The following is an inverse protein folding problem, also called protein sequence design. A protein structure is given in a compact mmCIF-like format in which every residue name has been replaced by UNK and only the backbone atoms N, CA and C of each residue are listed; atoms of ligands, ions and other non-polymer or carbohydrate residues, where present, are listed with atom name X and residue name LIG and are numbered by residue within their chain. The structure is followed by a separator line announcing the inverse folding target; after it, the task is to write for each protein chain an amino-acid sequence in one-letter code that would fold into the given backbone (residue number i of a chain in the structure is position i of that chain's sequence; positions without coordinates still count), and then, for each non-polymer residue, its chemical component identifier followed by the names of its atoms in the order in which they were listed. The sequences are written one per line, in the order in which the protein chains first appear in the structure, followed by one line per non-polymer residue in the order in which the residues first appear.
data_IF_416131447881
#
_entry.id   IF_416131447881
#
_cell.length_a   1.000
_cell.length_b   1.000
_cell.length_c   1.000
_cell.angle_alpha   90.00
_cell.angle_beta   90.00
_cell.angle_gamma   90.00
#
_symmetry.space_group_name_H-M   'P 1'
#
loop_
_entity.id
_entity.type
_entity.pdbx_description
1 polymer ?
#
# COMPACT_ATOMS: atom_id res chain seq x y z
N UNK A 1 9.36 -17.10 -4.28
CA UNK A 1 10.31 -17.01 -3.06
C UNK A 1 9.98 -16.70 -2.21
N UNK A 2 11.15 -17.63 -1.10
CA UNK A 2 10.65 -17.08 0.65
C UNK A 2 11.06 -16.62 1.28
N UNK A 3 11.22 -15.10 1.56
CA UNK A 3 11.82 -14.61 2.77
C UNK A 3 11.24 -14.86 4.54
N UNK A 4 12.28 -15.15 5.09
CA UNK A 4 11.74 -15.34 6.61
C UNK A 4 12.70 -14.54 7.31
N UNK A 5 11.45 -13.93 8.54
CA UNK A 5 12.09 -12.99 9.64
C UNK A 5 12.40 -13.55 11.15
N UNK A 6 13.66 -13.58 11.53
CA UNK A 6 13.45 -13.58 12.57
C UNK A 6 13.67 -12.57 13.74
N UNK A 7 13.76 -12.38 15.15
CA UNK A 7 14.66 -11.08 15.92
C UNK A 7 15.11 -11.59 16.44
N UNK A 8 16.29 -10.75 16.34
CA UNK A 8 17.51 -11.03 17.09
C UNK A 8 18.16 -10.02 17.63
N UNK A 9 18.02 -9.87 18.83
CA UNK A 9 18.71 -8.75 19.88
C UNK A 9 17.48 -7.35 19.57
N UNK A 10 15.89 -7.20 19.25
CA UNK A 10 15.08 -6.40 18.80
C UNK A 10 15.41 -5.70 17.54
N UNK A 11 15.90 -6.46 16.42
CA UNK A 11 15.88 -6.23 15.28
C UNK A 11 15.60 -7.43 14.13
N UNK A 12 15.07 -6.49 13.20
CA UNK A 12 14.57 -7.88 11.99
C UNK A 12 15.49 -8.04 11.31
N UNK A 13 15.98 -9.76 11.74
CA UNK A 13 16.56 -10.17 10.68
C UNK A 13 16.30 -11.59 9.58
N UNK A 14 16.69 -11.27 7.89
CA UNK A 14 16.67 -11.99 7.38
C UNK A 14 17.12 -13.41 7.71
N UNK A 15 16.86 -14.55 7.48
CA UNK A 15 17.21 -16.00 7.56
C UNK A 15 17.43 -16.36 6.00
N UNK A 16 18.30 -16.86 5.77
CA UNK A 16 18.28 -17.53 4.02
C UNK A 16 18.05 -18.75 4.70
N UNK A 17 17.07 -19.79 3.47
CA UNK A 17 16.62 -21.17 3.52
C UNK A 17 16.78 -21.90 2.50
N UNK A 18 17.99 -22.84 2.88
CA UNK A 18 18.05 -23.94 1.40
C UNK A 18 17.09 -24.41 1.29
N UNK A 19 16.20 -25.25 2.25
CA UNK A 19 15.29 -25.95 1.87
C UNK A 19 14.27 -25.63 3.19
N UNK A 20 12.97 -26.05 2.03
CA UNK A 20 11.91 -25.43 2.88
C UNK A 20 12.19 -26.15 4.54
N UNK A 21 11.99 -27.50 4.53
CA UNK A 21 12.13 -27.78 6.17
C UNK A 21 13.09 -27.30 6.57
N UNK A 22 14.05 -26.17 6.42
CA UNK A 22 14.85 -25.62 7.46
C UNK A 22 13.98 -24.52 8.27
N UNK A 23 12.80 -24.09 7.87
CA UNK A 23 11.82 -23.78 8.43
C UNK A 23 11.07 -23.90 9.64
N UNK A 24 11.55 -25.66 10.01
CA UNK A 24 11.46 -26.24 11.13
C UNK A 24 11.65 -26.07 12.46
N UNK A 25 12.84 -25.25 12.22
CA UNK A 25 14.14 -25.05 13.14
C UNK A 25 13.86 -23.55 13.59
N UNK A 26 13.46 -23.33 12.99
CA UNK A 26 12.94 -21.37 12.72
C UNK A 26 11.56 -21.21 13.63
N UNK A 27 11.81 -19.42 14.25
CA UNK A 27 11.03 -19.51 14.87
C UNK A 27 10.62 -17.82 14.29
N UNK A 28 9.87 -18.10 12.91
CA UNK A 28 9.98 -16.71 12.19
C UNK A 28 8.57 -15.81 12.82
N UNK A 29 8.76 -14.65 12.38
CA UNK A 29 7.67 -13.68 13.44
C UNK A 29 7.28 -12.71 11.86
N UNK A 30 7.68 -13.33 10.86
CA UNK A 30 7.38 -13.02 9.30
C UNK A 30 7.76 -14.06 8.23
N UNK A 31 7.04 -14.55 7.54
CA UNK A 31 7.36 -14.99 6.07
C UNK A 31 6.51 -14.41 4.90
N UNK A 32 7.34 -13.69 4.91
CA UNK A 32 7.36 -13.05 3.17
C UNK A 32 7.10 -13.99 1.86
N UNK A 33 6.53 -14.46 1.43
CA UNK A 33 5.92 -14.88 0.16
C UNK A 33 6.14 -14.18 -1.15
N UNK A 34 6.84 -14.09 -1.62
CA UNK A 34 6.48 -13.36 -3.10
C UNK A 34 6.57 -14.17 -4.15
N UNK A 35 6.06 -14.18 -5.12
CA UNK A 35 5.74 -14.81 -6.43
C UNK A 35 5.59 -16.64 -6.08
N UNK A 36 5.24 -16.73 -4.86
CA UNK A 36 5.24 -18.06 -4.46
C UNK A 36 5.14 -19.45 -5.57
N UNK A 37 5.55 -20.30 -5.04
CA UNK A 37 5.75 -21.54 -6.52
C UNK A 37 4.51 -22.45 -5.73
N UNK A 38 3.44 -23.33 -6.44
CA UNK A 38 2.43 -23.82 -5.94
C UNK A 38 3.21 -25.07 -5.03
N UNK A 39 4.49 -25.02 -4.43
CA UNK A 39 5.12 -26.26 -3.49
C UNK A 39 5.54 -25.33 -2.78
N UNK A 40 6.02 -24.33 -2.47
CA UNK A 40 6.24 -23.08 -1.57
C UNK A 40 4.80 -22.54 -0.42
N UNK A 41 3.21 -22.63 -1.34
CA UNK A 41 2.29 -22.41 -0.59
C UNK A 41 1.71 -23.41 0.03
N UNK A 42 1.86 -24.80 -0.88
CA UNK A 42 1.37 -26.11 -0.08
C UNK A 42 2.17 -26.49 0.77
N UNK A 43 3.53 -26.70 0.85
CA UNK A 43 4.57 -26.95 1.91
C UNK A 43 4.06 -25.73 3.23
N UNK A 44 4.43 -24.39 2.98
CA UNK A 44 3.69 -23.53 3.99
C UNK A 44 2.24 -24.20 4.86
N UNK A 45 1.26 -24.23 3.83
CA UNK A 45 -0.16 -24.87 4.52
C UNK A 45 -0.12 -25.56 5.17
N UNK A 46 0.74 -27.16 4.67
CA UNK A 46 0.84 -27.93 5.62
C UNK A 46 1.20 -27.76 7.01
N UNK A 47 2.13 -27.43 6.83
CA UNK A 47 3.25 -27.25 8.28
C UNK A 47 2.91 -26.64 9.32
N UNK A 48 2.14 -24.87 8.95
CA UNK A 48 1.77 -24.40 10.03
C UNK A 48 0.17 -24.23 9.92
N UNK A 49 -0.55 -25.37 9.37
CA UNK A 49 -1.55 -25.75 9.63
C UNK A 49 -2.85 -24.16 8.84
N UNK A 50 -2.28 -23.70 7.98
CA UNK A 50 -2.68 -22.26 7.69
C UNK A 50 -4.12 -22.63 6.51
N UNK A 51 -5.11 -21.77 6.22
CA UNK A 51 -5.91 -21.45 5.45
C UNK A 51 -5.30 -20.88 4.26
N UNK A 52 -4.65 -21.09 3.41
CA UNK A 52 -4.18 -20.56 1.80
C UNK A 52 -5.64 -20.45 1.39
N UNK A 53 -6.06 -19.21 0.69
CA UNK A 53 -7.22 -19.77 -0.31
C UNK A 53 -6.00 -19.72 -1.72
N UNK A 54 -6.79 -20.59 -2.71
CA UNK A 54 -6.46 -20.28 -3.92
C UNK A 54 -5.76 -19.23 -4.40
N UNK A 55 -6.92 -18.26 -4.82
CA UNK A 55 -6.66 -16.85 -5.50
C UNK A 55 -6.83 -15.50 -4.05
N UNK A 56 -5.01 -15.69 -3.48
CA UNK A 56 -4.88 -15.10 -2.35
C UNK A 56 -4.63 -14.07 -2.60
N UNK A 57 -4.47 -13.03 -3.69
CA UNK A 57 -4.14 -11.86 -4.48
C UNK A 57 -5.52 -11.79 -5.70
N UNK A 58 -6.93 -12.25 -5.18
CA UNK A 58 -8.03 -12.02 -6.37
C UNK A 58 -8.49 -10.97 -5.83
N UNK A 59 -8.83 -10.13 -7.28
CA UNK A 59 -9.64 -8.56 -7.26
C UNK A 59 -11.19 -8.62 -6.35
N UNK A 60 -11.06 -8.95 -4.71
CA UNK A 60 -12.62 -9.06 -4.58
C UNK A 60 -12.52 -7.91 -3.66
N UNK A 61 -14.04 -7.24 -4.24
CA UNK A 61 -14.38 -5.79 -3.49
C UNK A 61 -15.05 -5.87 -2.00
N UNK A 62 -15.79 -7.00 -2.44
CA UNK A 62 -16.28 -7.11 -0.86
C UNK A 62 -15.56 -7.20 0.20
N UNK A 63 -16.08 -6.98 1.35
CA UNK A 63 -15.19 -6.31 3.02
C UNK A 63 -15.11 -7.83 3.33
N UNK A 64 -16.35 -8.53 3.33
CA UNK A 64 -16.13 -9.76 3.90
C UNK A 64 -15.39 -11.13 3.27
N UNK A 65 -14.75 -10.51 2.40
CA UNK A 65 -13.77 -11.66 1.21
C UNK A 65 -12.47 -11.34 2.09
N UNK A 66 -12.12 -10.05 2.32
CA UNK A 66 -10.90 -9.14 2.15
C UNK A 66 -10.27 -9.13 3.52
N UNK A 67 -11.26 -9.29 4.90
CA UNK A 67 -11.44 -9.12 6.16
C UNK A 67 -12.10 -9.97 7.08
N UNK A 68 -11.34 -11.27 7.80
CA UNK A 68 -12.31 -12.46 8.14
C UNK A 68 -11.43 -12.88 9.40
N UNK A 69 -12.15 -13.76 10.07
CA UNK A 69 -11.63 -14.79 10.76
C UNK A 69 -11.69 -15.95 10.68
N UNK A 70 -10.63 -16.53 10.55
CA UNK A 70 -11.22 -18.30 10.47
C UNK A 70 -11.75 -19.21 11.99
N UNK A 71 -12.03 -20.04 11.69
CA UNK A 71 -12.45 -20.45 12.78
C UNK A 71 -11.66 -20.84 14.10
N UNK A 72 -10.44 -20.62 13.18
CA UNK A 72 -9.54 -21.52 13.81
C UNK A 72 -8.37 -20.08 14.72
N UNK A 73 -8.62 -19.20 14.46
CA UNK A 73 -8.86 -17.74 14.97
C UNK A 73 -7.37 -17.11 14.31
N UNK A 74 -6.83 -17.63 12.85
CA UNK A 74 -6.02 -16.70 11.66
C UNK A 74 -7.63 -15.45 11.29
N UNK A 75 -6.29 -14.73 10.99
CA UNK A 75 -6.62 -13.24 10.84
C UNK A 75 -6.47 -13.28 9.65
N UNK A 76 -7.36 -13.13 8.16
CA UNK A 76 -7.30 -12.96 7.38
C UNK A 76 -7.27 -11.56 6.22
N UNK A 77 -6.17 -10.82 6.00
CA UNK A 77 -6.49 -9.55 5.65
C UNK A 77 -5.85 -9.31 4.29
N UNK A 78 -6.72 -8.80 3.65
CA UNK A 78 -6.40 -8.08 1.77
C UNK A 78 -6.23 -6.90 1.50
N UNK A 79 -4.74 -6.20 1.36
CA UNK A 79 -4.90 -4.70 1.16
C UNK A 79 -4.06 -4.21 0.02
N UNK A 80 -4.25 -2.85 -0.87
CA UNK A 80 -3.56 -2.96 -1.87
C UNK A 80 -2.73 -1.57 -1.31
N UNK A 81 -1.22 -1.97 -2.45
CA UNK A 81 -0.41 -1.33 -1.83
C UNK A 81 0.13 -0.27 -2.96
N UNK A 82 0.83 0.87 -2.86
CA UNK A 82 0.88 1.75 -4.13
C UNK A 82 2.16 0.88 -4.64
N UNK A 83 2.37 1.30 -6.02
CA UNK A 83 3.90 1.26 -6.59
C UNK A 83 3.64 2.48 -7.55
N UNK A 84 4.40 3.42 -7.21
CA UNK A 84 4.45 4.36 -8.09
C UNK A 84 5.92 4.64 -8.51
N UNK A 85 6.32 4.27 -9.97
CA UNK A 85 7.41 3.95 -10.44
C UNK A 85 7.31 4.63 -11.37
N UNK A 86 8.50 5.74 -12.33
CA UNK A 86 8.39 7.23 -13.37
C UNK A 86 7.63 6.77 -14.66
N UNK A 87 7.46 5.51 -15.00
CA UNK A 87 6.54 5.06 -15.78
C UNK A 87 5.27 4.33 -15.61
N UNK A 88 5.38 4.60 -14.61
CA UNK A 88 3.65 3.53 -14.13
C UNK A 88 3.30 3.60 -12.87
N UNK A 89 2.09 3.96 -12.60
CA UNK A 89 1.21 3.94 -10.92
C UNK A 89 0.52 3.04 -11.07
N UNK A 90 0.45 1.91 -10.07
CA UNK A 90 -0.32 0.45 -10.22
C UNK A 90 -0.39 0.38 -8.48
N UNK A 91 -1.71 -0.38 -8.11
CA UNK A 91 -1.88 -0.83 -7.18
C UNK A 91 -1.80 -2.32 -6.75
N UNK A 92 -1.17 -3.13 -5.72
CA UNK A 92 -1.03 -4.53 -6.04
C UNK A 92 -0.97 -4.87 -4.48
N UNK A 93 -1.91 -6.22 -4.77
CA UNK A 93 -2.60 -6.48 -3.58
C UNK A 93 -1.79 -7.49 -3.31
N UNK A 94 -1.72 -7.36 -1.69
CA UNK A 94 -1.31 -8.30 -0.73
C UNK A 94 -2.70 -9.21 0.05
N UNK A 95 -2.20 -10.17 0.09
CA UNK A 95 -2.74 -11.51 1.14
C UNK A 95 -1.88 -11.45 2.53
N UNK A 96 -2.51 -10.84 3.57
CA UNK A 96 -1.34 -11.20 4.92
C UNK A 96 -2.54 -12.21 6.03
N UNK A 97 -1.98 -13.45 6.36
CA UNK A 97 -2.33 -14.32 7.03
C UNK A 97 -1.66 -13.98 8.69
N UNK A 98 -2.63 -13.53 9.60
CA UNK A 98 -1.84 -13.55 10.98
C UNK A 98 -2.39 -14.91 11.71
N UNK A 99 -1.48 -15.54 12.24
CA UNK A 99 -1.42 -17.17 13.07
C UNK A 99 -1.19 -17.02 14.56
N UNK A 100 -1.90 -16.58 14.99
CA UNK A 100 -1.58 -16.40 16.59
C UNK A 100 -1.27 -17.61 17.36
N UNK A 101 -1.51 -19.21 16.53
CA UNK A 101 -1.74 -20.48 17.07
C UNK A 101 -0.25 -20.96 18.10
N UNK A 102 0.15 -20.06 18.83
CA UNK A 102 1.30 -21.21 19.80
C UNK A 102 1.00 -20.63 20.99
N UNK A 103 -0.13 -21.22 22.50
CA UNK A 103 -0.43 -20.66 23.27
C UNK A 103 0.63 -21.40 24.63
N UNK A 104 1.72 -21.84 23.90
CA UNK A 104 2.42 -22.71 24.86
C UNK A 104 4.15 -22.05 25.17
N UNK A 105 4.37 -21.04 24.52
CA UNK A 105 5.33 -20.53 24.72
C UNK A 105 4.29 -18.74 24.38
N UNK A 106 5.10 -17.90 25.25
CA UNK A 106 4.34 -16.23 24.79
C UNK A 106 4.59 -16.63 23.15
N UNK A 107 4.26 -16.73 22.39
CA UNK A 107 4.72 -16.35 20.76
C UNK A 107 4.14 -15.29 20.23
N UNK A 108 4.81 -14.70 19.73
CA UNK A 108 4.51 -13.23 19.21
C UNK A 108 3.80 -13.75 17.87
N UNK A 109 3.70 -14.78 17.29
CA UNK A 109 2.40 -15.37 16.26
C UNK A 109 3.46 -15.04 15.27
N UNK A 110 2.79 -15.71 14.34
CA UNK A 110 3.54 -15.39 12.88
C UNK A 110 2.62 -14.65 11.67
N UNK A 111 3.30 -13.52 10.91
CA UNK A 111 2.43 -12.91 9.95
C UNK A 111 3.14 -13.91 8.49
N UNK A 112 1.80 -13.92 7.59
CA UNK A 112 2.86 -14.41 6.62
C UNK A 112 1.84 -13.36 5.88
N UNK A 113 2.59 -12.88 4.38
CA UNK A 113 2.48 -12.24 3.40
C UNK A 113 2.40 -12.72 2.42
N UNK A 114 1.48 -12.47 1.00
CA UNK A 114 1.27 -13.30 -0.39
C UNK A 114 1.36 -12.30 -0.61
N UNK A 115 2.48 -11.93 -1.96
CA UNK A 115 2.53 -10.97 -2.71
C UNK A 115 3.06 -11.51 -4.40
N UNK A 116 2.45 -10.93 -5.18
CA UNK A 116 2.71 -11.48 -6.64
C UNK A 116 4.19 -10.93 -7.31
N UNK A 117 4.57 -9.14 -6.43
CA UNK A 117 5.93 -8.73 -7.05
C UNK A 117 6.33 -8.11 -6.23
N UNK A 118 7.17 -7.32 -5.67
CA UNK A 118 8.26 -6.62 -5.38
C UNK A 118 7.48 -5.38 -5.31
N UNK A 119 7.40 -4.69 -3.67
CA UNK A 119 6.53 -3.92 -3.13
C UNK A 119 7.63 -2.44 -2.56
N UNK A 120 7.70 -1.35 -2.45
CA UNK A 120 8.62 -0.67 -2.14
C UNK A 120 8.50 -0.45 -0.37
N UNK A 121 7.37 -0.56 -0.40
CA UNK A 121 6.72 -0.08 1.44
C UNK A 121 7.55 -1.68 2.11
N UNK A 122 7.65 -2.91 1.65
CA UNK A 122 8.09 -3.80 1.99
C UNK A 122 9.77 -3.71 2.39
N UNK A 123 10.38 -3.18 1.66
CA UNK A 123 12.16 -2.88 1.29
C UNK A 123 12.33 -2.18 2.34
N UNK A 124 11.25 -0.61 2.11
CA UNK A 124 11.68 0.17 3.38
C UNK A 124 11.52 -0.50 4.81
N UNK A 125 10.37 -1.21 4.92
CA UNK A 125 10.22 -1.80 6.62
C UNK A 125 11.49 -2.57 6.86
N UNK A 126 11.80 -3.40 6.15
CA UNK A 126 13.20 -4.14 6.11
C UNK A 126 14.07 -3.71 6.37
N UNK A 127 14.58 -2.52 5.95
CA UNK A 127 15.93 -1.12 6.46
C UNK A 127 15.68 -0.69 7.13
N UNK A 128 14.08 -0.21 7.77
CA UNK A 128 13.93 0.25 9.05
C UNK A 128 14.03 -0.60 10.41
N UNK A 129 13.38 -1.56 10.14
CA UNK A 129 13.87 -2.72 11.10
C UNK A 129 14.93 -3.27 11.55
N UNK A 130 15.97 -3.44 10.46
CA UNK A 130 17.16 -3.89 10.39
C UNK A 130 17.97 -3.15 11.76
N UNK A 131 17.72 -1.64 11.00
CA UNK A 131 18.54 -0.66 11.65
C UNK A 131 18.35 -0.12 13.25
N UNK A 132 16.63 -0.01 13.74
CA UNK A 132 16.31 0.15 14.82
C UNK A 132 15.65 -1.07 15.54
N UNK A 133 16.53 -1.28 16.33
CA UNK A 133 15.73 -1.80 17.43
C UNK A 133 14.85 -1.56 18.71
N UNK A 134 13.85 -2.59 18.82
CA UNK A 134 12.46 -2.79 19.40
C UNK A 134 11.84 -1.76 18.44
N UNK A 135 11.97 -1.66 16.99
CA UNK A 135 10.43 -1.45 16.26
C UNK A 135 10.09 -2.03 16.07
N UNK A 136 9.90 -3.49 15.96
CA UNK A 136 9.53 -4.97 16.09
C UNK A 136 9.25 -5.71 17.16
N UNK A 137 8.04 -5.86 17.67
CA UNK A 137 8.28 -6.60 18.69
C UNK A 137 7.54 -7.99 18.69
N UNK A 138 6.72 -8.02 17.94
CA UNK A 138 5.85 -9.22 17.34
C UNK A 138 5.61 -9.00 16.39
N UNK A 139 4.66 -9.90 15.57
CA UNK A 139 4.05 -10.52 14.09
C UNK A 139 2.87 -9.13 13.80
N UNK A 140 2.45 -8.34 14.58
CA UNK A 140 0.92 -7.53 14.21
C UNK A 140 2.12 -6.06 14.19
N UNK A 141 3.18 -6.69 14.78
CA UNK A 141 4.36 -4.81 14.93
C UNK A 141 4.29 -4.87 13.24
N UNK A 142 4.74 -5.84 12.49
CA UNK A 142 5.47 -6.20 11.27
C UNK A 142 4.30 -5.73 10.47
N UNK A 143 2.72 -6.08 10.66
CA UNK A 143 1.70 -5.54 10.37
C UNK A 143 1.08 -3.98 10.34
N UNK A 144 1.90 -3.64 11.45
CA UNK A 144 1.08 -2.59 11.74
C UNK A 144 2.25 -1.20 10.82
N UNK A 145 3.45 -1.68 10.78
CA UNK A 145 4.67 -1.38 10.22
C UNK A 145 4.10 -0.74 9.04
N UNK A 146 4.10 -2.16 8.04
CA UNK A 146 3.20 -2.02 6.80
C UNK A 146 2.96 -0.86 6.43
N UNK A 147 1.33 -1.08 7.46
CA UNK A 147 0.82 0.03 6.98
C UNK A 147 0.76 1.10 7.41
N UNK A 148 1.53 2.00 8.40
CA UNK A 148 2.11 2.84 8.35
C UNK A 148 3.17 3.56 7.23
N UNK A 149 4.12 2.50 7.03
CA UNK A 149 5.33 2.99 5.51
C UNK A 149 4.40 3.22 4.66
N UNK A 150 3.43 2.34 3.80
CA UNK A 150 1.79 2.62 2.87
C UNK A 150 1.78 3.69 3.02
N UNK A 151 1.53 4.20 4.28
CA UNK A 151 0.80 5.78 4.39
C UNK A 151 1.56 6.82 3.97
N UNK A 152 2.85 6.39 4.17
CA UNK A 152 4.44 7.76 4.39
C UNK A 152 4.56 7.42 2.84
N UNK A 153 4.70 6.57 2.38
CA UNK A 153 4.73 5.95 0.86
C UNK A 153 4.05 7.11 0.10
N UNK A 154 2.44 6.83 0.39
CA UNK A 154 1.35 7.42 -0.08
C UNK A 154 1.46 9.37 0.16
N UNK A 155 2.02 9.39 1.18
CA UNK A 155 2.16 10.83 1.21
C UNK A 155 2.91 11.57 0.60
N UNK A 156 4.76 11.06 0.70
CA UNK A 156 5.44 11.33 -0.58
C UNK A 156 4.66 11.33 -2.05
N UNK A 157 4.14 10.56 -2.39
CA UNK A 157 2.89 10.33 -3.85
C UNK A 157 2.30 11.37 -4.03
N UNK A 158 1.71 12.02 -2.39
CA UNK A 158 0.75 13.34 -2.95
C UNK A 158 1.18 14.48 -3.40
N UNK A 159 2.90 14.51 -2.14
CA UNK A 159 3.90 15.63 -2.55
C UNK A 159 4.45 15.76 -4.04
N UNK A 160 4.38 14.97 -4.28
CA UNK A 160 4.92 14.54 -6.10
C UNK A 160 3.82 15.13 -6.54
N UNK A 161 2.16 14.81 -6.76
CA UNK A 161 1.67 15.75 -7.30
C UNK A 161 1.59 17.06 -7.43
N UNK A 162 1.61 17.60 -6.09
CA UNK A 162 1.63 19.28 -5.52
C UNK A 162 2.48 19.33 -6.18
N UNK A 163 4.20 19.30 -6.46
CA UNK A 163 5.04 19.46 -7.22
C UNK A 163 4.57 20.09 -8.78
N UNK A 164 3.92 18.91 -9.42
CA UNK A 164 3.59 18.66 -10.94
C UNK A 164 2.67 19.51 -10.79
N UNK A 165 1.27 19.43 -10.19
CA UNK A 165 0.46 20.08 -10.71
C UNK A 165 0.86 21.92 -10.24
N UNK A 166 1.59 22.35 -9.79
CA UNK A 166 2.28 23.45 -9.53
C UNK A 166 2.76 23.74 -10.93
N UNK A 167 3.71 22.72 -11.51
CA UNK A 167 4.13 23.34 -13.11
C UNK A 167 3.36 23.32 -14.30
N UNK A 168 2.15 22.39 -14.17
CA UNK A 168 0.91 22.41 -14.98
C UNK A 168 0.34 23.80 -14.49
N UNK A 169 0.26 24.41 -13.90
CA UNK A 169 -0.95 25.49 -13.29
C UNK A 169 0.29 26.74 -13.69
N UNK A 170 1.70 26.80 -13.69
CA UNK A 170 2.42 27.79 -14.29
C UNK A 170 2.09 27.98 -15.78
N UNK A 171 2.20 26.50 -16.95
CA UNK A 171 1.99 26.14 -17.87
C UNK A 171 0.56 26.95 -18.36
N UNK A 172 -0.51 26.51 -17.79
CA UNK A 172 -1.70 26.88 -18.40
C UNK A 172 -1.99 28.48 -17.92
N UNK A 173 -1.56 29.29 -16.99
CA UNK A 173 -1.88 30.61 -16.61
C UNK A 173 -0.87 31.50 -17.40
N UNK A 174 0.39 30.91 -18.45
CA UNK A 174 1.04 31.45 -19.42
C UNK A 174 0.37 31.99 -20.41
N UNK A 175 -0.66 31.44 -20.70
CA UNK A 175 -1.26 31.93 -21.70
C UNK A 175 -0.97 31.84 -23.45
N UNK A 176 0.23 30.89 -23.71
CA UNK A 176 0.65 30.61 -25.13
C UNK A 176 -0.01 29.05 -25.53
N UNK A 177 -1.02 28.40 -25.19
CA UNK A 177 -1.31 27.13 -25.33
C UNK A 177 -1.32 26.76 -26.67
N UNK A 178 -0.74 26.31 -27.40
CA UNK A 178 -0.66 25.32 -28.77
C UNK A 178 -1.48 24.28 -28.60
N UNK A 179 -2.60 23.49 -29.98
CA UNK A 179 -3.18 22.44 -29.47
C UNK A 179 -2.36 21.09 -29.12
N UNK A 180 -1.06 21.19 -29.80
CA UNK A 180 -0.38 20.02 -29.53
C UNK A 180 0.13 19.84 -27.57
N UNK A 181 0.49 21.60 -27.52
CA UNK A 181 1.29 21.67 -25.89
C UNK A 181 -0.38 21.54 -25.64
N UNK A 182 -1.31 21.84 -25.53
CA UNK A 182 -2.70 21.51 -24.79
C UNK A 182 -2.71 19.99 -24.13
N UNK A 183 -2.25 19.13 -25.49
CA UNK A 183 -2.55 17.55 -25.44
C UNK A 183 -1.65 16.88 -24.35
N UNK A 184 -0.27 17.77 -24.13
CA UNK A 184 0.78 17.21 -23.08
C UNK A 184 0.05 17.96 -21.79
N UNK A 185 0.12 18.99 -21.62
CA UNK A 185 -1.01 19.59 -20.07
C UNK A 185 -1.58 18.43 -20.10
N UNK A 186 -2.72 17.95 -20.71
CA UNK A 186 -3.44 17.32 -20.56
C UNK A 186 -3.51 15.77 -20.30
N UNK A 187 -2.45 15.44 -20.78
CA UNK A 187 -2.11 14.00 -20.52
C UNK A 187 -1.22 13.85 -19.12
N UNK A 188 -0.57 15.34 -18.43
CA UNK A 188 -0.01 15.29 -17.01
C UNK A 188 -0.84 15.32 -16.66
N UNK A 189 -2.11 16.27 -16.63
CA UNK A 189 -3.06 16.23 -15.84
C UNK A 189 -3.99 14.76 -15.50
N UNK A 190 -4.42 14.45 -16.35
CA UNK A 190 -4.66 12.82 -16.47
C UNK A 190 -3.81 12.03 -15.45
N UNK A 191 -2.31 11.80 -15.66
CA UNK A 191 -1.73 10.86 -14.83
C UNK A 191 -1.48 11.29 -13.30
N UNK A 192 -1.92 12.74 -12.97
CA UNK A 192 -1.87 13.37 -11.77
C UNK A 192 -3.23 12.85 -11.33
N UNK A 193 -4.55 12.97 -11.61
CA UNK A 193 -5.44 12.36 -11.29
C UNK A 193 -5.91 11.51 -10.85
N UNK A 194 -5.18 10.17 -11.76
CA UNK A 194 -4.79 8.39 -11.85
C UNK A 194 -4.46 8.26 -10.64
N UNK A 195 -3.20 8.46 -10.32
CA UNK A 195 -2.14 8.71 -8.95
C UNK A 195 -2.92 9.27 -7.92
N UNK A 196 -3.52 10.25 -7.59
CA UNK A 196 -4.52 10.56 -6.74
C UNK A 196 -5.75 9.78 -6.58
N UNK A 197 -6.09 9.40 -7.60
CA UNK A 197 -7.27 8.35 -7.11
C UNK A 197 -6.80 6.99 -6.45
N UNK A 198 -5.44 6.57 -7.15
CA UNK A 198 -5.19 5.46 -6.59
C UNK A 198 -4.11 5.45 -5.42
N UNK A 199 -4.23 6.67 -4.73
CA UNK A 199 -3.65 6.94 -3.60
C UNK A 199 -4.64 6.81 -2.48
N UNK A 200 -6.06 7.73 -2.98
CA UNK A 200 -7.18 7.08 -1.78
C UNK A 200 -7.70 5.86 -2.37
N UNK A 201 -7.82 5.39 -3.22
CA UNK A 201 -7.91 3.67 -3.11
C UNK A 201 -7.80 3.12 -2.39
N UNK A 202 -6.36 2.75 -2.42
CA UNK A 202 -5.20 2.35 -1.08
C UNK A 202 -5.53 2.77 -0.10
N UNK A 203 -5.60 4.17 0.22
CA UNK A 203 -5.98 4.60 1.87
C UNK A 203 -7.13 3.83 2.20
N UNK A 204 -8.22 3.86 1.94
CA UNK A 204 -9.36 3.15 2.45
C UNK A 204 -8.98 1.94 2.38
N UNK A 205 -8.63 1.10 2.25
CA UNK A 205 -8.25 -0.18 1.93
C UNK A 205 -7.03 -0.48 3.59
N UNK A 206 -6.66 0.11 3.21
CA UNK A 206 -5.37 0.34 4.56
C UNK A 206 -6.48 0.45 5.75
N UNK A 207 -7.32 1.97 5.62
CA UNK A 207 -8.02 2.12 6.50
C UNK A 207 -8.96 0.91 7.45
N UNK A 208 -9.67 0.21 6.21
CA UNK A 208 -10.75 -1.06 6.58
C UNK A 208 -9.57 -2.04 7.47
N UNK A 209 -8.39 -2.07 6.86
CA UNK A 209 -7.70 -2.97 7.49
C UNK A 209 -7.12 -3.15 8.80
N UNK A 210 -6.35 -1.80 9.03
CA UNK A 210 -6.12 -1.67 10.48
C UNK A 210 -7.60 -1.31 11.15
N UNK A 211 -8.89 -0.90 11.32
CA UNK A 211 -9.95 -0.86 11.57
C UNK A 211 -10.36 -2.51 12.21
N UNK A 212 -10.20 -2.96 11.07
CA UNK A 212 -10.56 -4.45 11.15
C UNK A 212 -9.61 -4.85 12.12
N UNK A 213 -8.30 -5.30 12.80
CA UNK A 213 -7.06 -5.18 13.08
C UNK A 213 -7.50 -5.02 14.76
N UNK A 214 -8.29 -3.36 14.68
CA UNK A 214 -8.89 -2.92 16.24
C UNK A 214 -9.86 -3.76 16.82
N UNK A 215 -10.73 -3.91 15.60
CA UNK A 215 -12.21 -4.62 16.36
C UNK A 215 -12.30 -5.56 16.29
N UNK A 216 -11.14 -6.84 16.06
CA UNK A 216 -10.58 -7.84 16.53
C UNK A 216 -9.99 -8.44 17.80
N UNK A 217 -10.08 -7.24 18.69
CA UNK A 217 -9.14 -6.92 19.67
C UNK A 217 -8.04 -8.33 19.93
N UNK A 218 -7.26 -8.20 19.04
CA UNK A 218 -5.75 -8.58 19.22
C UNK A 218 -4.46 -8.01 18.92
N UNK A 219 -4.66 -6.56 19.07
CA UNK A 219 -3.84 -5.01 19.32
C UNK A 219 -3.76 -5.48 21.00
N UNK A 220 -2.36 -5.13 21.41
CA UNK A 220 -2.10 -4.50 22.70
C UNK A 220 -2.20 -3.01 23.04
N UNK A 221 -2.45 -2.60 24.40
CA UNK A 221 -2.32 -1.00 24.13
C UNK A 221 -1.11 -0.11 23.29
N UNK A 222 -0.75 -0.22 23.15
CA UNK A 222 0.85 0.68 22.47
C UNK A 222 0.23 0.03 20.86
N UNK A 223 0.42 -0.75 20.53
CA UNK A 223 0.03 -1.59 19.25
C UNK A 223 -1.97 -0.54 18.54
N UNK A 224 -2.97 -0.56 19.59
CA UNK A 224 -3.83 0.18 19.24
C UNK A 224 -3.56 1.50 19.29
N UNK A 225 -2.56 2.64 20.29
CA UNK A 225 -2.24 3.16 19.82
C UNK A 225 -1.80 3.93 18.39
N UNK A 226 -0.98 2.97 18.36
CA UNK A 226 0.18 3.21 16.81
C UNK A 226 -1.13 3.05 15.50
N UNK A 227 -2.47 1.75 16.39
CA UNK A 227 -3.24 1.62 14.53
C UNK A 227 -4.47 3.42 14.88
N UNK A 228 -4.67 3.74 15.81
CA UNK A 228 -4.95 5.13 15.70
C UNK A 228 -4.08 6.18 15.18
N UNK A 229 -3.15 6.23 15.44
CA UNK A 229 -2.14 6.75 14.78
C UNK A 229 -2.48 7.00 13.02
N UNK A 230 -1.75 5.90 12.86
CA UNK A 230 -2.24 5.51 11.28
C UNK A 230 -3.60 5.80 10.96
N UNK A 231 -4.31 5.82 11.81
CA UNK A 231 -6.01 6.22 11.34
C UNK A 231 -6.03 7.47 11.24
N UNK A 232 -5.50 8.22 11.90
CA UNK A 232 -5.30 9.95 11.68
C UNK A 232 -4.80 10.22 10.52
N UNK A 233 -3.51 9.57 10.19
CA UNK A 233 -2.64 10.14 9.10
C UNK A 233 -3.35 10.00 7.62
N UNK A 234 -3.97 8.56 7.97
CA UNK A 234 -4.94 8.24 7.18
C UNK A 234 -6.47 9.40 6.70
N UNK A 235 -7.00 10.05 7.73
CA UNK A 235 -7.67 10.95 7.34
C UNK A 235 -6.72 12.17 7.07
N UNK A 236 -6.45 12.57 7.52
CA UNK A 236 -5.29 13.70 6.55
C UNK A 236 -5.02 13.46 5.55
N UNK A 237 -4.40 12.88 4.90
CA UNK A 237 -3.94 12.17 3.19
C UNK A 237 -5.53 12.44 2.44
N UNK A 238 -6.28 11.94 3.10
CA UNK A 238 -8.10 11.80 2.25
C UNK A 238 -8.32 13.46 2.06
N UNK A 239 -8.20 14.21 3.20
CA UNK A 239 -8.44 15.57 2.70
C UNK A 239 -7.64 16.21 1.55
N UNK A 240 -6.23 16.03 1.80
CA UNK A 240 -5.08 15.95 0.42
C UNK A 240 -5.59 15.69 -0.51
N UNK A 241 -6.19 14.44 -0.72
CA UNK A 241 -6.77 13.65 -1.92
C UNK A 241 -8.15 14.56 -2.59
N UNK A 242 -8.76 14.90 -1.46
CA UNK A 242 -9.88 15.87 -2.10
C UNK A 242 -9.54 17.09 -2.88
N UNK A 243 -8.73 17.80 -2.30
CA UNK A 243 -7.88 19.01 -2.71
C UNK A 243 -7.56 19.14 -3.97
N UNK A 244 -6.53 17.95 -4.02
CA UNK A 244 -6.16 18.14 -5.52
C UNK A 244 -6.67 17.43 -6.85
N UNK A 245 -7.52 16.73 -6.26
CA UNK A 245 -9.06 16.21 -6.99
C UNK A 245 -9.67 17.45 -7.57
N UNK A 246 -10.05 18.55 -6.19
CA UNK A 246 -10.50 20.30 -6.72
C UNK A 246 -9.39 20.78 -7.75
N UNK A 247 -8.14 20.75 -7.65
CA UNK A 247 -7.05 21.39 -8.29
C UNK A 247 -6.96 20.81 -9.56
N UNK A 248 -7.06 19.66 -9.84
CA UNK A 248 -6.69 18.80 -11.07
C UNK A 248 -8.12 19.28 -11.86
N UNK A 249 -9.44 19.43 -11.11
CA UNK A 249 -11.01 20.00 -12.40
C UNK A 249 -10.42 21.29 -12.09
N UNK A 250 -10.19 22.15 -11.42
CA UNK A 250 -10.24 23.78 -12.14
C UNK A 250 -8.94 23.67 -12.86
N UNK A 251 -7.98 22.95 -13.20
CA UNK A 251 -6.97 22.93 -13.86
C UNK A 251 -7.27 22.40 -15.30
N UNK A 252 -8.05 21.22 -15.41
CA UNK A 252 -9.02 21.16 -16.55
C UNK A 252 -10.11 21.96 -17.05
N UNK A 253 -10.57 22.49 -16.24
CA UNK A 253 -11.98 23.47 -16.44
C UNK A 253 -11.04 25.09 -17.58
N UNK A 254 -9.40 25.16 -16.83
CA UNK A 254 -9.32 26.24 -17.16
C UNK A 254 -8.67 26.00 -18.41
N UNK A 255 -7.99 24.87 -18.46
CA UNK A 255 -7.36 24.37 -19.83
C UNK A 255 -8.40 24.57 -21.43
N UNK A 256 -9.62 24.36 -20.97
CA UNK A 256 -10.42 23.84 -22.11
C UNK A 256 -11.18 25.15 -22.04
N UNK A 257 -11.27 26.02 -21.56
CA UNK A 257 -11.48 27.93 -21.22
C UNK A 257 -10.97 28.05 -22.44
N UNK A 258 -9.03 27.92 -22.12
CA UNK A 258 -8.04 28.98 -22.92
C UNK A 258 -8.15 28.01 -24.37
N UNK A 259 -8.47 27.31 -24.75
CA UNK A 259 -8.86 26.43 -26.18
C UNK A 259 -9.93 26.96 -26.57
N UNK A 260 -11.02 26.98 -26.21
CA UNK A 260 -11.99 27.65 -27.00
C UNK A 260 -12.46 29.35 -26.59
N UNK A 261 -11.09 29.81 -26.11
CA UNK A 261 -10.52 31.48 -26.40
C UNK A 261 -9.74 31.45 -27.78
N UNK A 262 -9.03 30.72 -27.75
CA UNK A 262 -8.07 30.68 -29.01
C UNK A 262 -8.56 30.22 -30.37
N UNK A 263 -9.56 29.13 -30.59
CA UNK A 263 -10.43 28.66 -31.57
C UNK A 263 -11.30 29.86 -31.53
N UNK A 264 -11.88 30.76 -30.54
CA UNK A 264 -12.62 31.99 -31.34
C UNK A 264 -11.79 33.19 -31.72
N UNK A 265 -10.79 33.35 -31.20
CA UNK A 265 -9.69 33.96 -32.12
C UNK A 265 -9.22 34.19 -33.61
N UNK A 266 -9.56 32.75 -33.58
CA UNK A 266 -9.21 31.65 -35.05
C UNK A 266 -10.21 32.38 -36.01
N UNK A 267 -11.32 31.95 -35.56
CA UNK A 267 -12.70 31.87 -36.24
C UNK A 267 -13.03 33.83 -37.03
N UNK A 268 -12.57 34.28 -35.56
CA UNK A 268 -12.99 35.88 -35.88
C UNK A 268 -11.84 36.80 -36.94
N UNK A 269 -10.45 36.28 -37.64
CA UNK A 269 -9.63 36.57 -37.84
C UNK A 269 -9.84 36.41 -39.22
N UNK A 270 -10.38 35.00 -39.86
CA UNK A 270 -10.71 34.97 -40.96
C UNK A 270 -12.13 34.74 -41.29
N UNK A 271 -13.07 35.50 -40.46
CA UNK A 271 -14.77 36.59 -41.12
C UNK A 271 -14.69 37.79 -41.12
#
# INVERSE_FOLDING_TARGET
MLNVFTLSNGRLVQVEIDQLSDLEQLQPIWVDMESPTREEKRWVKQHYGLSIPEDATGEDIEESARFYEEDNGEQHIRSDFLIDDEDESRSVRVAFILNQRNTELKSCGVLFSIRDEDIPVFRLLRMRARRVPGLIDDAKDVLLALFDADVEYSADALEGIYDDLKKVSAQVLEGSITDTYAQEVLADIAWQENLNGRVRRNMLDTRRAVSFMMRSKMLDAEQFEDARQILRDIESLDSHTQFLFDKINFLMDALVGFLNINQNKIIKIFS
#
